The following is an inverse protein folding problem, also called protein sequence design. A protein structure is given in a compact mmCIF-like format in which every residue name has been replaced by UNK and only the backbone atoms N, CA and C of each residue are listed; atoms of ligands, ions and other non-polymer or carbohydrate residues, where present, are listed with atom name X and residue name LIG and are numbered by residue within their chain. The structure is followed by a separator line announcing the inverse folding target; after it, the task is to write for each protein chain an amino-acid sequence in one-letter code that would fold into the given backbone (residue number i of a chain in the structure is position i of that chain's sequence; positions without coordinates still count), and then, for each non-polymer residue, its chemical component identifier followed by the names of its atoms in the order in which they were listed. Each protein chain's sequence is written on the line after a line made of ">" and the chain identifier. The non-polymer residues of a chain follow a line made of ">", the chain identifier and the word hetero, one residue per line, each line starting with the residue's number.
data_IF_613727898642
#
_entry.id   IF_613727898642
#
_cell.length_a   1.000
_cell.length_b   1.000
_cell.length_c   1.000
_cell.angle_alpha   90.00
_cell.angle_beta   90.00
_cell.angle_gamma   90.00
#
_symmetry.space_group_name_H-M   'P 1'
#
loop_
_entity.id
_entity.type
_entity.pdbx_description
1 polymer ?
#
# COMPACT_ATOMS: atom_id res chain seq x y z
N UNK A 1 43.23 -48.46 4.35
CA UNK A 1 43.79 -47.53 3.47
C UNK A 1 42.33 -46.49 3.77
N UNK A 2 42.91 -45.27 3.60
CA UNK A 2 41.92 -44.09 3.56
C UNK A 2 41.74 -43.53 2.34
N UNK A 3 40.50 -44.03 1.35
CA UNK A 3 40.18 -43.17 -0.05
C UNK A 3 39.02 -42.11 0.08
N UNK A 4 39.90 -41.06 -0.24
CA UNK A 4 39.31 -39.77 -0.10
C UNK A 4 38.51 -39.42 -1.16
N UNK A 5 37.41 -39.89 -1.22
CA UNK A 5 36.11 -39.36 -2.49
C UNK A 5 35.89 -37.94 -2.23
N UNK A 6 36.40 -37.08 -3.75
CA UNK A 6 36.15 -35.54 -3.64
C UNK A 6 34.80 -35.16 -3.99
N UNK A 7 34.54 -34.44 -2.86
CA UNK A 7 32.93 -33.99 -3.20
C UNK A 7 32.72 -32.05 -3.62
N UNK A 8 32.11 -32.32 -4.52
CA UNK A 8 31.62 -30.83 -5.32
C UNK A 8 30.73 -30.36 -4.42
N UNK A 9 31.12 -29.76 -3.38
CA UNK A 9 30.27 -28.88 -2.84
C UNK A 9 30.89 -28.10 -1.54
N UNK A 10 29.96 -27.61 -0.88
CA UNK A 10 30.79 -26.24 0.21
C UNK A 10 31.49 -27.25 0.86
N UNK A 11 32.79 -26.52 1.87
CA UNK A 11 32.95 -27.41 2.96
C UNK A 11 32.49 -26.96 3.94
N UNK A 12 32.09 -27.51 5.22
CA UNK A 12 31.29 -26.51 6.51
C UNK A 12 31.95 -25.10 6.51
N UNK A 13 33.32 -24.34 6.49
CA UNK A 13 33.10 -23.48 6.88
C UNK A 13 32.77 -22.26 5.38
N UNK A 14 32.56 -22.95 4.28
CA UNK A 14 31.92 -22.52 2.82
C UNK A 14 30.37 -22.10 3.64
N UNK A 15 29.85 -23.41 3.71
CA UNK A 15 28.18 -23.05 4.70
C UNK A 15 27.82 -22.21 5.73
N UNK A 16 28.81 -22.11 6.56
CA UNK A 16 29.05 -21.69 7.21
C UNK A 16 29.02 -19.64 6.97
N UNK A 17 29.91 -19.35 6.07
CA UNK A 17 30.47 -18.02 4.93
C UNK A 17 29.05 -17.78 4.43
N UNK A 18 28.51 -18.75 3.56
CA UNK A 18 27.22 -18.23 3.21
C UNK A 18 25.88 -18.03 3.61
N UNK A 19 25.62 -18.80 5.27
CA UNK A 19 24.92 -18.77 5.74
C UNK A 19 24.90 -17.40 6.42
N UNK A 20 26.03 -16.98 6.92
CA UNK A 20 26.50 -15.71 7.67
C UNK A 20 26.41 -14.48 6.78
N UNK A 21 26.42 -14.52 5.52
CA UNK A 21 26.23 -13.62 4.05
C UNK A 21 24.84 -13.50 4.30
N UNK A 22 23.94 -14.59 3.79
CA UNK A 22 22.72 -15.03 3.97
C UNK A 22 22.26 -14.30 5.22
N UNK A 23 22.36 -13.97 6.25
CA UNK A 23 21.83 -13.37 7.60
C UNK A 23 21.85 -12.14 7.30
N UNK A 24 23.05 -11.80 7.15
CA UNK A 24 23.39 -10.75 6.85
C UNK A 24 22.77 -9.59 5.87
N UNK A 25 22.34 -10.28 4.81
CA UNK A 25 21.86 -9.62 3.59
C UNK A 25 20.21 -9.64 4.15
N UNK A 26 19.47 -10.80 4.97
CA UNK A 26 18.60 -10.89 5.42
C UNK A 26 17.99 -9.29 6.73
N UNK A 27 19.05 -9.18 7.49
CA UNK A 27 19.26 -8.40 8.05
C UNK A 27 18.72 -6.39 7.02
N UNK A 28 19.52 -6.42 6.64
CA UNK A 28 19.61 -5.34 5.75
C UNK A 28 18.52 -5.49 5.09
N UNK A 29 18.03 -6.37 4.32
CA UNK A 29 17.04 -5.99 3.88
C UNK A 29 15.55 -5.93 5.18
N UNK A 30 15.74 -6.26 5.97
CA UNK A 30 14.72 -6.14 7.13
C UNK A 30 14.52 -5.04 7.57
N UNK A 31 15.75 -3.81 7.59
CA UNK A 31 15.99 -2.68 7.80
C UNK A 31 15.57 -1.75 7.25
N UNK A 32 15.74 -2.06 5.49
CA UNK A 32 15.59 -1.16 4.48
C UNK A 32 14.24 -1.49 3.74
N UNK A 33 13.93 -3.02 3.69
CA UNK A 33 12.20 -2.76 3.34
C UNK A 33 11.45 -1.96 3.44
N UNK A 34 10.74 -1.18 4.69
CA UNK A 34 10.05 -0.59 4.81
C UNK A 34 10.50 1.06 4.08
N UNK A 35 11.35 1.98 4.61
CA UNK A 35 12.17 3.17 3.81
C UNK A 35 11.80 2.90 2.50
N UNK A 36 12.24 1.97 2.00
CA UNK A 36 12.15 1.76 0.50
C UNK A 36 10.59 1.29 -0.41
N UNK A 37 9.77 0.66 0.56
CA UNK A 37 8.14 0.26 -0.12
C UNK A 37 7.80 1.91 0.12
N UNK A 38 8.04 2.67 1.23
CA UNK A 38 7.08 3.64 1.95
C UNK A 38 7.78 5.05 1.44
N UNK A 39 8.11 5.79 -0.14
CA UNK A 39 9.32 7.19 0.14
C UNK A 39 8.06 7.70 0.40
N UNK A 40 8.04 9.09 0.96
CA UNK A 40 7.28 10.24 0.84
C UNK A 40 7.54 11.30 0.04
N UNK A 41 7.19 11.72 -1.06
CA UNK A 41 7.34 12.69 -1.41
C UNK A 41 6.43 13.82 -1.63
N UNK A 42 6.54 14.78 -0.44
CA UNK A 42 4.93 15.77 -0.70
C UNK A 42 5.53 16.91 -1.88
N UNK A 43 4.45 17.27 -2.95
CA UNK A 43 4.86 17.81 -3.72
C UNK A 43 3.26 19.24 -3.44
N UNK A 44 3.67 19.92 -3.58
CA UNK A 44 2.93 21.57 -3.72
C UNK A 44 1.71 21.55 -4.35
N UNK A 45 0.51 20.60 -3.89
CA UNK A 45 -0.72 20.48 -4.50
C UNK A 45 -1.55 20.99 -3.30
N UNK A 46 -3.23 21.34 -4.14
CA UNK A 46 -4.09 21.79 -3.34
C UNK A 46 -5.08 20.59 -3.07
N UNK A 47 -4.90 19.20 -3.69
CA UNK A 47 -5.60 17.88 -3.83
C UNK A 47 -4.75 16.85 -3.05
N UNK A 48 -5.56 16.00 -2.10
CA UNK A 48 -5.67 15.45 -1.59
C UNK A 48 -5.94 13.67 -1.98
N UNK A 49 -5.28 12.66 -2.09
CA UNK A 49 -6.00 11.60 -2.58
C UNK A 49 -6.01 10.26 -1.32
N UNK A 50 -6.65 9.50 -1.23
CA UNK A 50 -6.54 8.84 0.05
C UNK A 50 -7.38 7.50 -0.15
N UNK A 51 -6.29 6.14 -0.64
CA UNK A 51 -7.00 4.86 -1.08
C UNK A 51 -8.05 4.79 0.58
N UNK A 52 -9.48 4.38 -0.03
CA UNK A 52 -10.31 3.79 1.17
C UNK A 52 -10.02 2.65 1.88
N UNK A 53 -9.81 1.32 1.45
CA UNK A 53 -9.20 0.08 2.47
C UNK A 53 -8.44 0.44 2.91
N UNK A 54 -7.43 1.56 2.86
CA UNK A 54 -6.13 1.47 3.91
C UNK A 54 -6.92 1.21 5.83
N UNK A 55 -5.65 1.17 6.15
CA UNK A 55 -6.10 0.27 7.87
C UNK A 55 -6.33 2.05 8.43
N UNK A 56 -7.56 2.15 9.44
CA UNK A 56 -7.72 3.26 10.08
C UNK A 56 -7.04 4.30 10.77
N UNK A 57 -5.47 3.65 11.03
CA UNK A 57 -4.39 4.48 11.25
C UNK A 57 -3.85 5.32 10.47
N UNK A 58 -4.17 5.03 9.01
CA UNK A 58 -3.68 5.29 8.33
C UNK A 58 -4.73 6.18 7.52
N UNK A 59 -5.64 6.38 7.67
CA UNK A 59 -7.10 7.13 7.66
C UNK A 59 -6.53 8.27 8.41
N UNK A 60 -7.02 8.14 9.93
CA UNK A 60 -6.36 9.31 10.83
C UNK A 60 -5.00 9.94 10.26
N UNK A 61 -4.12 9.54 9.74
CA UNK A 61 -2.70 9.98 9.43
C UNK A 61 -3.39 11.44 8.25
N UNK A 62 -3.86 10.70 7.12
CA UNK A 62 -4.22 11.41 6.15
C UNK A 62 -5.77 12.69 6.73
N UNK A 63 -6.16 12.38 7.57
CA UNK A 63 -7.06 13.15 7.94
C UNK A 63 -5.93 14.91 8.49
N UNK A 64 -5.04 14.21 9.31
CA UNK A 64 -3.97 14.93 9.71
C UNK A 64 -3.10 16.04 8.83
N UNK A 65 -2.75 15.26 7.52
CA UNK A 65 -2.62 15.86 6.89
C UNK A 65 -3.00 16.83 5.81
N UNK A 66 -4.57 16.35 5.78
CA UNK A 66 -5.70 17.41 5.26
C UNK A 66 -5.76 18.67 6.20
N UNK A 67 -5.49 18.76 7.30
CA UNK A 67 -5.81 19.39 8.31
C UNK A 67 -4.85 20.77 8.24
N UNK A 68 -3.15 20.07 8.22
CA UNK A 68 -1.92 20.78 8.17
C UNK A 68 -1.53 20.96 7.02
N UNK A 69 -1.98 20.48 5.88
CA UNK A 69 -1.54 21.01 4.95
C UNK A 69 -2.34 22.01 4.16
N UNK A 70 -1.97 22.32 2.90
CA UNK A 70 -2.48 23.86 2.39
C UNK A 70 -3.99 23.06 1.40
N UNK A 71 -4.34 21.56 1.47
CA UNK A 71 -5.19 21.09 0.91
C UNK A 71 -6.72 21.80 0.93
N UNK A 72 -7.43 21.74 -0.21
CA UNK A 72 -8.72 22.58 -0.73
C UNK A 72 -9.86 21.19 -0.44
N UNK A 73 -9.29 20.18 -0.65
CA UNK A 73 -9.87 18.56 -1.87
C UNK A 73 -9.52 17.40 -1.31
N UNK A 74 -10.24 16.39 -0.68
CA UNK A 74 -9.85 14.99 -0.62
C UNK A 74 -10.66 14.03 -1.44
N UNK A 75 -9.82 13.41 -2.44
CA UNK A 75 -10.61 12.46 -3.54
C UNK A 75 -10.62 11.11 -2.22
N UNK A 76 -10.99 10.45 -2.07
CA UNK A 76 -11.45 9.26 -1.85
C UNK A 76 -11.42 8.14 -2.85
N UNK A 77 -10.76 7.11 -2.89
CA UNK A 77 -10.70 5.84 -4.29
C UNK A 77 -10.27 4.34 -3.36
N UNK A 78 -11.09 3.09 -4.81
CA UNK A 78 -11.23 2.28 -4.10
C UNK A 78 -12.11 1.95 -5.06
N UNK A 79 -12.38 0.37 -5.13
CA UNK A 79 -13.09 -0.71 -5.95
C UNK A 79 -13.97 -0.71 -4.99
N UNK A 80 -15.04 -1.78 -5.60
CA UNK A 80 -15.68 -2.37 -4.44
C UNK A 80 -15.64 -3.33 -3.25
N UNK A 81 -15.99 -3.21 -2.25
CA UNK A 81 -15.86 -4.05 -0.69
C UNK A 81 -15.89 -5.53 -1.27
N UNK A 82 -14.92 -6.25 -0.85
CA UNK A 82 -14.60 -7.17 -1.21
C UNK A 82 -15.90 -8.39 -0.97
N UNK A 83 -16.53 -8.24 0.00
CA UNK A 83 -17.78 -8.90 0.64
C UNK A 83 -19.00 -8.71 -0.06
N UNK A 84 -18.90 -7.27 -1.12
CA UNK A 84 -20.14 -7.02 -2.11
C UNK A 84 -20.30 -8.06 -2.93
N UNK A 85 -19.85 -9.28 -3.63
CA UNK A 85 -19.90 -9.96 -4.87
C UNK A 85 -19.23 -8.91 -5.75
N UNK A 86 -18.89 -7.87 -5.90
CA UNK A 86 -18.43 -7.40 -6.78
C UNK A 86 -19.22 -5.74 -6.64
N UNK A 87 -18.87 -4.79 -7.69
CA UNK A 87 -19.67 -3.58 -7.83
C UNK A 87 -21.19 -3.56 -7.88
N UNK A 88 -21.95 -3.02 -6.48
CA UNK A 88 -23.33 -2.58 -6.63
C UNK A 88 -24.19 -1.08 -7.16
N UNK A 89 -23.07 -0.40 -6.61
CA UNK A 89 -22.91 1.40 -6.89
C UNK A 89 -21.74 1.93 -6.41
N UNK A 90 -21.73 2.99 -6.54
CA UNK A 90 -20.59 3.56 -5.83
C UNK A 90 -20.63 4.27 -4.30
N UNK A 91 -21.54 3.70 -3.87
CA UNK A 91 -21.74 3.77 -2.21
C UNK A 91 -21.42 2.20 -1.57
N UNK A 92 -21.07 1.29 -2.70
CA UNK A 92 -20.71 -0.11 -2.09
C UNK A 92 -19.63 -0.02 -2.27
N UNK A 93 -18.25 0.48 -2.14
CA UNK A 93 -17.14 0.67 -2.21
C UNK A 93 -16.15 1.00 -1.59
N UNK A 94 -14.76 0.46 -1.48
CA UNK A 94 -13.67 1.25 -0.60
C UNK A 94 -13.87 2.74 -0.34
N UNK A 95 -14.13 3.69 -1.35
CA UNK A 95 -14.29 4.99 -2.28
C UNK A 95 -15.14 5.33 -1.20
N UNK A 96 -15.86 5.19 -0.87
CA UNK A 96 -17.29 5.39 -0.05
C UNK A 96 -17.02 4.98 1.86
N UNK A 97 -16.40 3.52 2.00
CA UNK A 97 -15.99 3.75 3.29
C UNK A 97 -14.79 4.48 3.92
N UNK A 98 -13.73 5.06 3.29
CA UNK A 98 -12.53 5.83 3.44
C UNK A 98 -13.30 7.24 3.49
N UNK A 99 -14.25 7.66 2.99
CA UNK A 99 -15.11 9.15 3.05
C UNK A 99 -15.97 9.17 4.25
N UNK A 100 -17.10 7.77 4.76
CA UNK A 100 -17.42 8.33 5.65
C UNK A 100 -16.28 8.33 6.93
N UNK A 101 -15.44 7.24 6.79
CA UNK A 101 -14.35 7.34 7.86
C UNK A 101 -13.55 9.06 7.74
N UNK A 102 -13.25 9.72 6.85
CA UNK A 102 -13.11 10.62 7.22
C UNK A 102 -13.49 12.20 7.34
N UNK A 103 -15.15 11.67 7.10
CA UNK A 103 -15.82 12.42 7.79
C UNK A 103 -16.07 12.69 9.23
N UNK A 104 -16.26 11.00 9.91
CA UNK A 104 -15.90 10.60 11.34
C UNK A 104 -14.91 11.41 11.74
N UNK A 105 -13.37 12.24 11.24
CA UNK A 105 -12.62 12.50 11.71
C UNK A 105 -12.50 14.33 11.70
N UNK A 106 -14.19 14.68 11.37
CA UNK A 106 -14.30 15.98 11.05
C UNK A 106 -14.08 16.98 9.91
N UNK A 107 -13.52 16.09 8.80
CA UNK A 107 -13.32 16.61 7.20
C UNK A 107 -14.89 17.22 6.81
N UNK A 108 -14.80 17.87 6.71
CA UNK A 108 -15.86 19.24 5.93
C UNK A 108 -16.36 18.53 4.75
N UNK A 109 -17.66 18.01 4.79
CA UNK A 109 -18.28 17.02 3.34
C UNK A 109 -17.60 17.99 2.07
N UNK A 110 -18.08 19.16 2.23
CA UNK A 110 -18.30 20.52 0.93
C UNK A 110 -16.41 19.71 0.20
N UNK A 111 -15.65 19.43 1.22
CA UNK A 111 -14.02 19.38 0.79
C UNK A 111 -13.96 17.72 0.64
N UNK A 112 -15.01 16.83 0.92
CA UNK A 112 -14.82 15.38 0.57
C UNK A 112 -15.69 15.09 -0.94
N UNK A 113 -14.55 14.03 -1.88
CA UNK A 113 -15.03 13.46 -3.09
C UNK A 113 -14.78 12.38 -2.99
N UNK A 114 -16.15 11.76 -3.82
CA UNK A 114 -15.57 9.75 -3.82
C UNK A 114 -15.10 9.57 -5.49
N UNK A 115 -14.07 9.18 -5.44
CA UNK A 115 -14.00 8.60 -6.85
C UNK A 115 -13.76 6.83 -7.04
N UNK A 116 -14.83 6.42 -6.88
CA UNK A 116 -15.25 4.97 -7.43
C UNK A 116 -14.37 4.31 -8.29
N UNK A 117 -13.36 3.05 -8.18
CA UNK A 117 -13.78 2.42 -8.89
C UNK A 117 -14.55 1.07 -9.33
N UNK A 118 -15.03 1.70 -10.48
CA UNK A 118 -16.48 0.34 -11.36
C UNK A 118 -15.45 -0.54 -11.73
N UNK A 119 -15.62 -2.06 -11.40
CA UNK A 119 -15.21 -3.21 -11.91
C UNK A 119 -16.02 -3.17 -13.32
N UNK A 120 -14.39 -3.66 -13.95
CA UNK A 120 -14.59 -3.68 -15.32
C UNK A 120 -14.40 -5.20 -15.38
N UNK A 121 -15.01 -6.40 -16.51
CA UNK A 121 -14.90 -7.58 -16.56
C UNK A 121 -13.66 -7.77 -17.25
N UNK A 122 -13.45 -7.05 -18.84
CA UNK A 122 -12.88 -6.95 -19.63
C UNK A 122 -11.49 -6.00 -19.64
N UNK A 123 -10.37 -6.70 -19.88
CA UNK A 123 -9.36 -5.64 -20.00
C UNK A 123 -9.33 -4.67 -18.80
N UNK A 124 -9.13 -5.09 -17.71
CA UNK A 124 -8.80 -4.52 -16.29
C UNK A 124 -7.80 -3.48 -16.13
N UNK A 125 -6.20 -3.69 -16.89
CA UNK A 125 -5.49 -2.49 -17.16
C UNK A 125 -5.80 -2.15 -18.08
N UNK A 126 -6.84 -2.06 -19.05
CA UNK A 126 -6.96 -0.32 -19.57
C UNK A 126 -7.94 0.15 -19.28
N UNK A 127 -9.14 -0.55 -18.77
CA UNK A 127 -10.45 -0.36 -18.04
C UNK A 127 -10.13 0.85 -16.80
N UNK A 128 -8.69 0.42 -15.74
CA UNK A 128 -8.16 1.25 -15.03
C UNK A 128 -7.50 2.55 -15.29
N UNK A 129 -6.82 2.43 -15.95
CA UNK A 129 -6.51 3.89 -16.63
C UNK A 129 -6.96 4.89 -17.47
N UNK A 130 -8.19 4.89 -18.08
CA UNK A 130 -9.45 5.66 -18.35
C UNK A 130 -10.35 6.17 -17.74
#
# INVERSE_FOLDING_TARGET
>A
MVTRKERWGLSWRGWLLVASASLLAAYFVFLNVYPFLAVTRRVNTNILVVEGWIPGYAIREAAKEFKVGSYQLVFTTGGPVVESGGYINDYHTSASVGEEALKKLGLPSESLQMAPSRVNGRERTYSSAV
#
